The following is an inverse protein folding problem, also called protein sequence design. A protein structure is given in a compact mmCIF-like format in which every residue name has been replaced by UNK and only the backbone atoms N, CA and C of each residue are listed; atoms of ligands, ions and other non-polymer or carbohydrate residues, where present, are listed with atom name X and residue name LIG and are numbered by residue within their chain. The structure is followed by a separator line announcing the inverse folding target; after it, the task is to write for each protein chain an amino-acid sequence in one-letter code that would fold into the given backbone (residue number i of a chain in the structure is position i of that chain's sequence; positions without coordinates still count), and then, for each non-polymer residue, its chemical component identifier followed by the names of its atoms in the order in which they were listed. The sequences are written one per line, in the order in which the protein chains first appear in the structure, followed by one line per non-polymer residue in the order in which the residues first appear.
data_IF_492500797269
#
_entry.id   IF_492500797269
#
_cell.length_a   1.000
_cell.length_b   1.000
_cell.length_c   1.000
_cell.angle_alpha   90.00
_cell.angle_beta   90.00
_cell.angle_gamma   90.00
#
_symmetry.space_group_name_H-M   'P 1'
#
loop_
_entity.id
_entity.type
_entity.pdbx_description
1 polymer ?
#
# COMPACT_ATOMS: atom_id res chain seq x y z
N UNK A 1 -17.95 1.74 -3.96
CA UNK A 1 -16.98 0.69 -4.04
C UNK A 1 -16.75 0.44 -2.23
N UNK A 2 -16.82 -0.96 -2.37
CA UNK A 2 -16.09 -1.18 -0.57
C UNK A 2 -14.85 -0.60 -0.58
N UNK A 3 -14.79 -0.16 0.95
CA UNK A 3 -14.07 0.82 1.21
C UNK A 3 -12.60 -0.21 1.56
N UNK A 4 -11.44 0.17 0.81
CA UNK A 4 -9.92 -0.71 0.94
C UNK A 4 -9.48 0.09 2.20
N UNK A 5 -9.28 -1.39 3.19
CA UNK A 5 -8.88 -1.54 4.53
C UNK A 5 -7.43 -2.09 4.95
N UNK A 6 -7.06 -1.09 5.83
CA UNK A 6 -5.20 -1.87 5.93
C UNK A 6 -5.41 -3.26 6.65
N UNK A 7 -4.72 -3.89 7.65
CA UNK A 7 -4.86 -5.30 8.56
C UNK A 7 -5.61 -5.01 9.41
N UNK A 8 -5.80 -3.33 10.04
CA UNK A 8 -6.90 -3.39 11.23
C UNK A 8 -7.93 -2.85 10.79
N UNK A 9 -7.99 -2.83 9.78
CA UNK A 9 -9.63 -2.31 9.30
C UNK A 9 -9.75 -0.87 9.31
N UNK A 10 -8.90 -0.32 8.85
CA UNK A 10 -8.57 1.37 8.97
C UNK A 10 -8.81 1.60 7.22
N UNK A 11 -9.53 2.48 6.91
CA UNK A 11 -9.41 2.92 5.33
C UNK A 11 -8.67 3.53 4.75
N UNK A 12 -7.71 2.81 3.53
CA UNK A 12 -6.57 3.32 3.15
C UNK A 12 -6.91 4.50 2.14
N UNK A 13 -6.73 5.89 2.31
CA UNK A 13 -6.49 6.62 0.90
C UNK A 13 -5.50 7.36 0.91
N UNK A 14 -5.09 7.43 -0.54
CA UNK A 14 -4.20 8.51 -1.44
C UNK A 14 -3.77 9.73 -0.40
N UNK A 15 -2.28 9.68 -0.15
CA UNK A 15 -1.65 10.76 0.75
C UNK A 15 -1.61 10.32 2.32
N UNK A 16 -2.28 9.47 2.61
CA UNK A 16 -1.89 8.51 4.21
C UNK A 16 -0.62 7.67 4.11
N UNK A 17 -0.28 7.96 5.38
CA UNK A 17 1.32 7.04 5.63
C UNK A 17 1.04 5.94 6.30
N UNK A 18 1.82 4.61 5.25
CA UNK A 18 1.85 2.95 5.28
C UNK A 18 2.60 2.27 5.39
N UNK A 19 2.61 1.19 6.35
CA UNK A 19 3.95 0.49 6.33
C UNK A 19 3.31 -0.82 5.86
N UNK A 20 4.31 -1.52 5.75
CA UNK A 20 4.53 -3.27 5.82
C UNK A 20 5.83 -3.71 6.66
N UNK A 21 5.42 -4.71 7.52
CA UNK A 21 6.54 -5.35 7.75
C UNK A 21 7.13 -6.15 7.22
N UNK A 22 8.19 -6.25 7.19
CA UNK A 22 9.34 -7.76 6.69
C UNK A 22 10.32 -7.90 7.41
N UNK A 23 10.84 -9.94 7.20
CA UNK A 23 11.56 -9.91 7.90
C UNK A 23 13.11 -9.50 8.43
N UNK A 24 13.57 -8.39 7.73
CA UNK A 24 14.60 -7.91 7.18
C UNK A 24 14.44 -6.27 7.50
N UNK A 25 13.09 -5.94 7.80
CA UNK A 25 12.88 -4.55 8.02
C UNK A 25 11.44 -3.73 7.67
N UNK A 26 11.13 -2.76 7.23
CA UNK A 26 9.83 -2.54 6.87
C UNK A 26 10.18 -1.69 5.52
N UNK A 27 8.39 -1.67 4.25
CA UNK A 27 8.82 -0.25 3.70
C UNK A 27 7.49 0.17 4.61
N UNK A 28 7.20 1.62 4.47
CA UNK A 28 6.85 2.98 4.95
C UNK A 28 7.16 3.71 3.69
N UNK A 29 6.04 4.50 3.61
CA UNK A 29 5.80 5.68 2.73
C UNK A 29 4.26 6.08 2.74
N UNK A 30 4.31 7.35 1.99
CA UNK A 30 2.89 7.98 1.54
C UNK A 30 1.91 7.14 0.53
N UNK A 31 1.13 6.94 0.70
CA UNK A 31 0.17 6.37 -0.84
C UNK A 31 0.25 7.39 -1.91
N UNK A 32 0.51 6.76 -3.10
CA UNK A 32 0.58 7.43 -4.22
C UNK A 32 -0.66 6.90 -4.87
N UNK A 33 -0.93 5.76 -4.85
CA UNK A 33 -2.42 5.64 -5.92
C UNK A 33 -2.55 4.06 -5.47
N UNK A 34 -4.06 4.16 -5.57
CA UNK A 34 -4.58 2.84 -5.18
C UNK A 34 -5.39 2.04 -6.12
N UNK A 35 -4.69 0.65 -6.77
CA UNK A 35 -5.29 0.29 -7.75
C UNK A 35 -6.23 -0.74 -7.49
N UNK A 36 -7.51 -0.35 -7.66
CA UNK A 36 -8.83 -1.71 -7.36
C UNK A 36 -9.47 -2.07 -8.62
N UNK A 37 -8.80 -1.75 -9.47
CA UNK A 37 -9.72 -2.16 -11.04
C UNK A 37 -8.28 -3.00 -11.94
N UNK A 38 -8.79 -3.97 -12.53
CA UNK A 38 -8.07 -4.54 -13.71
C UNK A 38 -7.39 -4.02 -14.75
N UNK A 39 -8.08 -2.77 -15.17
CA UNK A 39 -7.62 -1.74 -15.97
C UNK A 39 -6.55 -1.32 -15.52
N UNK A 40 -6.82 0.02 -14.09
CA UNK A 40 -5.52 0.31 -13.33
C UNK A 40 -4.78 -0.23 -13.58
N UNK A 41 -4.60 -1.57 -13.05
CA UNK A 41 -3.39 -2.61 -12.71
C UNK A 41 -2.54 -2.43 -14.09
N UNK A 42 -3.30 -3.00 -15.36
CA UNK A 42 -2.57 -2.67 -16.48
C UNK A 42 -1.97 -1.87 -16.81
N UNK A 43 -2.57 -0.38 -16.59
CA UNK A 43 -2.22 0.71 -16.68
C UNK A 43 -0.42 0.63 -16.07
N UNK A 44 -0.74 0.68 -14.60
CA UNK A 44 0.75 0.41 -13.71
C UNK A 44 1.62 -0.58 -13.55
N UNK A 45 0.92 -1.72 -14.55
CA UNK A 45 2.01 -2.84 -14.49
C UNK A 45 1.92 -3.65 -13.12
N UNK A 46 1.05 -3.38 -12.81
CA UNK A 46 0.76 -4.57 -11.34
C UNK A 46 0.31 -5.46 -11.43
N UNK A 47 -0.33 -6.67 -10.93
CA UNK A 47 -1.01 -7.59 -10.65
C UNK A 47 -1.60 -7.59 -9.40
N UNK A 48 -2.83 -8.81 -9.99
CA UNK A 48 -3.44 -9.14 -8.59
C UNK A 48 -4.50 -7.65 -7.51
N UNK A 49 -4.74 -6.66 -8.22
CA UNK A 49 -5.85 -5.75 -7.68
C UNK A 49 -6.61 -6.55 -6.15
N UNK A 50 -6.64 -5.84 -5.46
CA UNK A 50 -6.10 -4.23 -4.85
C UNK A 50 -4.59 -4.32 -4.87
N UNK A 51 -3.84 -2.93 -4.92
CA UNK A 51 -2.91 -3.08 -5.08
C UNK A 51 -2.40 -1.53 -4.25
N UNK A 52 -1.86 -1.13 -3.26
CA UNK A 52 -1.44 0.40 -3.06
C UNK A 52 -0.21 0.40 -2.84
N UNK A 53 0.06 1.47 -4.41
CA UNK A 53 1.47 2.02 -4.25
C UNK A 53 1.77 2.89 -3.72
N UNK A 54 3.16 3.11 -3.10
CA UNK A 54 3.98 4.14 -2.69
C UNK A 54 5.35 3.82 -2.69
N UNK A 55 6.01 5.09 -2.93
CA UNK A 55 8.22 5.09 -2.39
C UNK A 55 8.06 4.53 -0.74
N UNK A 56 8.76 3.69 -1.06
CA UNK A 56 9.53 3.26 0.31
C UNK A 56 10.56 4.59 0.72
N UNK A 57 10.84 4.31 2.13
CA UNK A 57 12.23 5.08 2.84
C UNK A 57 13.20 4.71 2.24
N UNK A 58 13.68 3.80 1.11
CA UNK A 58 15.04 3.83 0.55
C UNK A 58 14.71 4.10 -0.83
N UNK A 59 13.36 4.57 -1.53
CA UNK A 59 13.15 5.30 -2.73
C UNK A 59 12.98 4.57 -3.72
N UNK A 60 12.32 3.19 -3.38
CA UNK A 60 11.80 1.96 -4.26
C UNK A 60 10.09 2.11 -4.26
N UNK A 61 9.97 2.06 -5.66
CA UNK A 61 8.41 2.17 -6.13
C UNK A 61 7.95 0.45 -5.22
N UNK A 62 7.34 0.13 -4.74
CA UNK A 62 6.33 -0.98 -3.71
C UNK A 62 4.91 -0.70 -4.36
N UNK A 63 4.54 -2.10 -4.19
CA UNK A 63 3.25 -2.36 -4.50
C UNK A 63 2.54 -3.08 -3.28
N UNK A 64 1.96 -3.45 -2.44
CA UNK A 64 1.48 -4.21 -1.50
C UNK A 64 -0.36 -4.30 -1.30
N UNK A 65 -0.70 -5.36 -1.14
CA UNK A 65 -1.89 -6.19 -0.94
C UNK A 65 -2.49 -4.67 0.22
N UNK A 66 -3.50 -4.58 0.35
CA UNK A 66 -4.26 -3.93 1.51
C UNK A 66 -3.79 -4.10 2.71
N UNK A 67 -4.58 -5.27 3.08
CA UNK A 67 -4.13 -6.38 4.41
C UNK A 67 -3.01 -6.22 4.74
N UNK A 68 -1.63 -6.52 4.00
CA UNK A 68 -0.37 -6.35 4.59
C UNK A 68 0.00 -5.01 4.99
N UNK A 69 -0.71 -4.19 5.01
CA UNK A 69 -0.44 -2.95 5.09
C UNK A 69 -0.82 -2.11 7.10
N UNK A 70 -0.30 -1.12 6.95
CA UNK A 70 -0.98 -0.30 8.59
C UNK A 70 -0.82 1.28 8.15
N UNK A 71 -1.94 1.49 8.74
CA UNK A 71 -1.62 3.47 8.65
C UNK A 71 -0.44 3.44 9.98
N UNK A 72 0.22 4.76 9.71
CA UNK A 72 0.95 5.63 10.77
C UNK A 72 2.52 4.90 10.60
N UNK A 73 3.27 5.11 11.67
CA UNK A 73 4.71 4.83 11.97
C UNK A 73 4.54 3.59 12.28
N UNK A 74 5.69 3.00 11.91
CA UNK A 74 6.42 1.89 12.65
C UNK A 74 6.85 1.88 14.02
N UNK A 75 6.18 1.44 14.99
CA UNK A 75 6.71 1.12 16.36
C UNK A 75 7.70 0.12 16.54
N UNK A 76 8.76 0.16 17.27
CA UNK A 76 9.62 -0.65 17.30
C UNK A 76 9.06 -1.94 18.95
#
# INVERSE_FOLDING_TARGET
MPELKDKNGEPINEGDHVFARSRGGRHEGEVEKIVTTEEDAKEEGVKHPPKVLFTDQHGHHVQHNPGTLQHGEYKK
#
